data_IF_816745043271
#
_entry.id   IF_816745043271
#
_cell.length_a   1.000
_cell.length_b   1.000
_cell.length_c   1.000
_cell.angle_alpha   90.00
_cell.angle_beta   90.00
_cell.angle_gamma   90.00
#
_symmetry.space_group_name_H-M   'P 1'
#
loop_
_entity.id
_entity.type
_entity.pdbx_description
1 polymer ?
#
# COMPACT_ATOMS: atom_id res chain seq x y z
N UNK A 1 10.23 -51.06 2.74
CA UNK A 1 11.73 -50.16 3.92
C UNK A 1 11.91 -48.70 2.55
N UNK A 2 11.05 -47.89 3.53
CA UNK A 2 11.70 -47.14 4.52
C UNK A 2 13.11 -46.91 4.31
N UNK A 3 14.12 -45.33 3.93
CA UNK A 3 14.78 -44.76 5.05
C UNK A 3 15.00 -43.40 3.80
N UNK A 4 14.65 -42.37 4.47
CA UNK A 4 15.04 -41.50 5.83
C UNK A 4 16.09 -40.10 4.82
N UNK A 5 15.09 -39.39 4.88
CA UNK A 5 16.03 -37.53 5.18
C UNK A 5 17.27 -37.27 5.32
N UNK A 6 18.16 -36.41 4.30
CA UNK A 6 19.16 -35.92 4.83
C UNK A 6 18.96 -34.27 4.75
N UNK A 7 18.60 -33.82 6.09
CA UNK A 7 19.59 -32.44 6.16
C UNK A 7 20.45 -31.83 6.54
N UNK A 8 21.29 -30.97 5.97
CA UNK A 8 21.69 -29.49 6.99
C UNK A 8 22.53 -28.95 6.24
N UNK A 9 22.58 -27.46 6.41
CA UNK A 9 23.61 -26.57 6.06
C UNK A 9 24.11 -26.03 4.62
N UNK A 10 23.28 -24.67 3.98
CA UNK A 10 24.11 -23.88 3.85
C UNK A 10 23.63 -23.29 4.83
N UNK A 11 25.02 -23.31 5.86
CA UNK A 11 25.41 -22.05 6.81
C UNK A 11 26.70 -21.03 5.80
N UNK A 12 26.93 -19.85 6.15
CA UNK A 12 27.41 -19.23 5.39
C UNK A 12 27.66 -18.56 4.10
N UNK A 13 27.12 -17.46 3.92
CA UNK A 13 27.44 -16.42 3.32
C UNK A 13 26.96 -15.14 3.42
N UNK A 14 26.86 -14.37 4.80
CA UNK A 14 26.41 -12.66 5.16
C UNK A 14 27.10 -12.06 4.43
N UNK A 15 27.57 -12.01 2.81
CA UNK A 15 28.29 -10.93 2.35
C UNK A 15 26.84 -10.17 1.61
N UNK A 16 26.45 -9.15 2.17
CA UNK A 16 25.27 -8.46 1.53
C UNK A 16 25.71 -7.82 -0.21
N UNK A 17 25.72 -8.41 -1.32
CA UNK A 17 25.27 -7.76 -2.32
C UNK A 17 24.06 -7.20 -1.93
N UNK A 18 23.33 -5.87 -1.90
CA UNK A 18 22.15 -5.14 -1.59
C UNK A 18 21.96 -5.42 -3.28
N UNK A 19 20.19 -5.95 -3.08
CA UNK A 19 19.04 -6.42 -3.82
C UNK A 19 17.83 -5.19 -3.18
N UNK A 20 18.66 -3.87 -3.82
CA UNK A 20 17.49 -2.92 -3.60
C UNK A 20 16.54 -3.55 -5.00
N UNK A 21 15.08 -3.84 -5.64
CA UNK A 21 14.29 -3.41 -4.98
C UNK A 21 13.16 -3.99 -3.98
N UNK A 22 13.30 -4.42 -2.60
CA UNK A 22 12.48 -4.84 -2.14
C UNK A 22 11.15 -3.73 -2.02
N UNK A 23 10.32 -3.53 -2.13
CA UNK A 23 8.52 -2.90 -2.57
C UNK A 23 8.57 -1.80 -1.77
N UNK A 24 9.41 -0.65 -1.65
CA UNK A 24 8.67 0.74 -1.11
C UNK A 24 6.91 1.16 -1.51
N UNK A 25 6.42 0.11 -0.30
CA UNK A 25 4.85 0.02 -0.27
C UNK A 25 4.78 -0.10 1.33
N UNK A 26 4.72 0.69 1.94
CA UNK A 26 4.41 0.85 3.35
C UNK A 26 3.45 -0.17 3.96
N UNK A 27 3.85 -1.40 4.69
CA UNK A 27 2.73 -2.28 4.91
C UNK A 27 2.10 -1.83 6.36
N UNK A 28 2.18 -0.60 6.36
CA UNK A 28 0.68 0.00 7.29
C UNK A 28 -0.47 -0.20 6.74
N UNK A 29 -1.69 -0.41 7.27
CA UNK A 29 -2.89 -0.50 6.88
C UNK A 29 -3.42 1.03 8.06
N UNK A 30 -4.09 1.57 6.89
CA UNK A 30 -5.15 2.85 7.17
C UNK A 30 -6.18 2.66 7.67
N UNK A 31 -7.05 3.04 8.59
CA UNK A 31 -8.29 3.18 7.80
C UNK A 31 -8.97 3.90 7.84
N UNK A 32 -10.10 4.53 7.93
CA UNK A 32 -10.94 5.89 7.06
C UNK A 32 -10.24 6.75 8.05
N UNK A 33 -10.51 7.22 9.36
CA UNK A 33 -9.59 7.91 9.93
C UNK A 33 -8.31 8.51 9.30
N UNK A 34 -7.51 7.42 9.85
CA UNK A 34 -6.44 7.54 9.18
C UNK A 34 -6.04 8.36 7.93
N UNK A 35 -6.54 7.52 6.73
CA UNK A 35 -6.73 8.12 5.24
C UNK A 35 -7.15 9.77 5.40
N UNK A 36 -7.99 10.11 6.06
CA UNK A 36 -8.30 11.71 6.24
C UNK A 36 -7.49 12.48 6.72
N UNK A 37 -6.73 11.92 7.73
CA UNK A 37 -5.39 12.88 8.65
C UNK A 37 -4.25 12.75 7.57
N UNK A 38 -3.89 12.17 7.15
CA UNK A 38 -2.80 11.76 6.31
C UNK A 38 -2.48 12.59 5.30
N UNK A 39 -3.61 12.22 4.42
CA UNK A 39 -3.69 12.89 3.43
C UNK A 39 -4.47 14.35 3.55
N UNK A 40 -5.06 14.88 4.63
CA UNK A 40 -6.23 16.10 4.88
C UNK A 40 -7.12 16.27 3.74
N UNK A 41 -7.82 14.86 3.63
CA UNK A 41 -9.20 14.64 2.82
C UNK A 41 -10.23 14.30 3.79
N UNK A 42 -11.37 14.86 3.15
CA UNK A 42 -12.89 14.99 3.83
C UNK A 42 -13.32 13.43 3.54
N UNK A 43 -14.13 13.34 4.27
CA UNK A 43 -14.95 11.80 4.09
C UNK A 43 -15.70 11.86 2.83
N UNK A 44 -16.04 13.02 2.00
CA UNK A 44 -16.72 13.10 0.48
C UNK A 44 -15.81 12.78 -0.56
N UNK A 45 -14.33 13.02 -0.40
CA UNK A 45 -13.31 12.77 -1.09
C UNK A 45 -13.10 11.52 -0.95
N UNK A 46 -12.40 11.06 -0.29
CA UNK A 46 -12.47 9.55 0.10
C UNK A 46 -13.66 8.69 0.10
N UNK A 47 -15.09 8.92 -0.03
CA UNK A 47 -15.93 7.81 -0.75
C UNK A 47 -15.97 8.60 -2.31
N UNK A 48 -15.71 9.39 -3.00
CA UNK A 48 -15.18 9.93 -4.21
C UNK A 48 -14.18 9.09 -4.79
N UNK A 49 -12.63 8.93 -3.70
CA UNK A 49 -11.53 7.66 -4.26
C UNK A 49 -11.87 6.94 -4.88
N UNK A 50 -12.44 6.17 -3.87
CA UNK A 50 -13.26 4.75 -3.58
C UNK A 50 -14.04 4.65 -5.18
N UNK A 51 -14.99 5.27 -4.77
CA UNK A 51 -16.08 4.89 -5.76
C UNK A 51 -15.30 5.25 -7.71
N UNK A 52 -14.62 5.77 -7.88
CA UNK A 52 -13.86 6.29 -9.07
C UNK A 52 -12.04 5.30 -9.08
N UNK A 53 -12.18 4.42 -8.46
CA UNK A 53 -11.26 3.29 -8.10
C UNK A 53 -9.67 3.84 -8.09
N UNK A 54 -9.37 5.57 -7.98
CA UNK A 54 -8.48 6.04 -7.21
C UNK A 54 -7.64 5.45 -6.33
N UNK A 55 -8.49 4.56 -5.41
CA UNK A 55 -7.98 3.79 -3.90
C UNK A 55 -8.69 2.50 -4.17
N UNK A 56 -7.42 1.72 -3.53
CA UNK A 56 -8.61 0.37 -3.04
C UNK A 56 -8.33 0.25 -1.73
N UNK A 57 -9.43 -0.34 -1.65
CA UNK A 57 -10.20 -0.66 0.21
C UNK A 57 -10.29 -2.08 0.21
N UNK A 58 -9.93 -2.94 1.38
CA UNK A 58 -10.33 -4.20 2.21
C UNK A 58 -11.54 -3.60 2.81
N UNK A 59 -12.40 -4.47 2.50
CA UNK A 59 -13.63 -4.96 3.10
C UNK A 59 -13.36 -5.52 4.71
N UNK A 60 -13.69 -4.84 5.91
CA UNK A 60 -13.62 -5.61 7.06
C UNK A 60 -15.17 -5.34 7.99
N UNK A 61 -15.30 -6.25 9.27
CA UNK A 61 -16.38 -5.96 9.91
C UNK A 61 -16.94 -4.45 10.41
N UNK A 62 -15.87 -3.76 10.44
CA UNK A 62 -15.31 -2.12 11.09
C UNK A 62 -15.52 -1.22 9.99
N UNK A 63 -15.17 -1.65 8.68
CA UNK A 63 -15.15 -0.37 8.06
C UNK A 63 -14.31 -0.89 6.71
N UNK A 64 -13.75 -0.44 6.07
CA UNK A 64 -12.78 -0.04 5.13
C UNK A 64 -11.05 -0.01 5.85
N UNK A 65 -10.05 -0.83 5.39
CA UNK A 65 -8.68 -0.79 5.56
C UNK A 65 -8.08 -0.47 3.97
N UNK A 66 -7.32 0.42 4.27
CA UNK A 66 -6.61 1.13 2.63
C UNK A 66 -5.02 0.25 3.08
N UNK A 67 -4.15 0.02 2.60
CA UNK A 67 -2.65 -0.51 2.68
C UNK A 67 -2.18 1.03 2.13
N UNK A 68 -1.02 1.86 2.88
CA UNK A 68 -0.61 2.90 2.67
C UNK A 68 0.40 3.30 1.77
N UNK A 69 0.85 2.12 1.49
CA UNK A 69 1.82 2.12 0.26
C UNK A 69 0.86 1.86 -0.90
N UNK A 70 0.04 0.93 -0.98
CA UNK A 70 -0.84 0.71 -2.26
C UNK A 70 -1.15 2.12 -2.66
N UNK A 71 -2.42 3.20 -1.60
CA UNK A 71 -3.00 4.13 -2.03
C UNK A 71 -1.73 5.31 -2.31
N UNK A 72 -0.55 5.11 -2.10
CA UNK A 72 0.23 6.58 -2.57
C UNK A 72 0.89 5.90 -3.89
N UNK A 73 0.99 4.76 -4.25
CA UNK A 73 1.74 4.26 -5.75
C UNK A 73 0.22 4.61 -6.37
N UNK A 74 -1.08 4.15 -6.14
CA UNK A 74 -2.58 4.37 -6.70
C UNK A 74 -2.48 5.95 -6.92
N UNK A 75 -2.17 6.67 -6.40
CA UNK A 75 -2.32 8.25 -6.21
C UNK A 75 -1.14 8.74 -6.95
N UNK A 76 0.18 8.69 -7.37
CA UNK A 76 1.47 8.60 -8.41
C UNK A 76 0.77 7.94 -9.51
N UNK A 77 0.33 6.75 -9.54
CA UNK A 77 0.10 6.39 -10.69
C UNK A 77 -1.05 7.23 -11.52
N UNK A 78 -2.31 7.65 -10.91
CA UNK A 78 -3.01 8.50 -11.06
C UNK A 78 -2.90 9.87 -11.59
N UNK A 79 -1.73 10.76 -10.55
CA UNK A 79 -1.11 11.95 -11.00
C UNK A 79 -0.56 11.76 -12.49
N UNK A 80 0.50 10.53 -12.62
CA UNK A 80 1.02 10.29 -13.82
C UNK A 80 0.11 10.26 -14.98
N UNK A 81 -0.93 10.19 -14.84
CA UNK A 81 -1.96 10.01 -16.03
C UNK A 81 -2.93 10.77 -16.40
N UNK A 82 -2.77 11.96 -15.84
CA UNK A 82 -3.33 13.39 -15.85
C UNK A 82 -4.45 13.69 -15.13
N UNK A 83 -4.62 13.51 -13.55
CA UNK A 83 -5.30 13.58 -12.85
C UNK A 83 -5.06 14.86 -12.26
N UNK A 84 -5.27 15.92 -13.05
CA UNK A 84 -4.84 17.60 -12.54
C UNK A 84 -6.57 18.04 -12.31
N UNK A 85 -7.55 17.43 -12.15
CA UNK A 85 -8.87 17.05 -12.57
C UNK A 85 -9.09 17.20 -10.70
N UNK A 86 -8.21 17.66 -9.71
CA UNK A 86 -9.08 17.98 -8.32
C UNK A 86 -8.28 18.86 -8.13
N UNK A 87 -8.88 19.91 -8.21
CA UNK A 87 -8.71 21.49 -7.95
C UNK A 87 -7.85 20.84 -6.25
N UNK A 88 -6.48 21.39 -6.05
CA UNK A 88 -6.00 21.91 -4.70
C UNK A 88 -6.89 22.61 -4.13
N UNK A 89 -7.70 22.24 -3.63
CA UNK A 89 -8.55 22.75 -2.58
C UNK A 89 -7.50 23.11 -1.34
N UNK A 90 -6.82 23.91 -1.87
CA UNK A 90 -5.71 24.29 -0.69
C UNK A 90 -6.72 25.24 0.17
N UNK A 91 -7.47 24.95 1.19
CA UNK A 91 -7.55 26.06 2.66
C UNK A 91 -6.29 25.16 3.58
#
# INVERSE_FOLDING_TARGET
MKLKKAIVSKKYLKENPAPAPASVLSNKWLDAQDMKLLFKITDNTLRNWRKWKIIQGSKTGRGYLYNEGQVQAMLINNLGKGLLLFGFDFY
#
